data_IF_520637091997
#
_entry.id   IF_520637091997
#
_cell.length_a   1.000
_cell.length_b   1.000
_cell.length_c   1.000
_cell.angle_alpha   90.00
_cell.angle_beta   90.00
_cell.angle_gamma   90.00
#
_symmetry.space_group_name_H-M   'P 1'
#
loop_
_entity.id
_entity.type
_entity.pdbx_description
1 polymer ?
#
# COMPACT_ATOMS: atom_id res chain seq x y z
N UNK A 1 -37.55 -1.57 6.20
CA UNK A 1 -36.53 -1.71 5.00
C UNK A 1 -34.89 -1.96 5.71
N UNK A 2 -34.18 -2.68 5.46
CA UNK A 2 -33.16 -2.79 5.80
C UNK A 2 -32.57 -1.75 5.58
N UNK A 3 -31.37 -0.71 6.32
CA UNK A 3 -30.48 -0.02 5.50
C UNK A 3 -29.53 -0.85 4.38
N UNK A 4 -29.06 0.05 3.00
CA UNK A 4 -28.04 -0.61 2.67
C UNK A 4 -26.97 -1.37 2.66
N UNK A 5 -26.60 -2.49 1.91
CA UNK A 5 -25.08 -2.49 2.60
C UNK A 5 -24.08 -1.52 2.05
N UNK A 6 -22.54 -1.76 2.47
CA UNK A 6 -21.56 -0.96 2.20
C UNK A 6 -21.68 -1.01 0.70
N UNK A 7 -20.98 -2.35 0.55
CA UNK A 7 -21.21 -2.22 -1.06
C UNK A 7 -22.13 -1.63 -1.75
N UNK A 8 -23.35 -1.88 -1.19
CA UNK A 8 -24.51 -1.27 -2.07
C UNK A 8 -24.95 0.12 -2.39
N UNK A 9 -24.94 0.87 -0.76
CA UNK A 9 -24.03 2.36 -0.59
C UNK A 9 -22.70 2.68 -1.81
N UNK A 10 -21.80 2.58 -1.64
CA UNK A 10 -21.06 2.19 -2.94
C UNK A 10 -21.12 2.02 -4.33
N UNK A 11 -22.53 1.54 -4.66
CA UNK A 11 -22.99 1.27 -6.07
C UNK A 11 -23.64 2.72 -6.49
N UNK A 12 -24.23 3.13 -4.92
CA UNK A 12 -25.14 4.44 -5.88
C UNK A 12 -24.29 5.96 -5.91
N UNK A 13 -22.99 5.91 -5.89
CA UNK A 13 -21.63 6.81 -5.66
C UNK A 13 -21.45 7.29 -7.17
N UNK A 14 -20.97 8.13 -7.55
CA UNK A 14 -19.89 8.64 -8.32
C UNK A 14 -18.79 8.52 -8.56
N UNK A 15 -17.94 8.04 -9.37
CA UNK A 15 -16.55 7.28 -8.65
C UNK A 15 -15.23 8.63 -8.93
N UNK A 16 -16.19 9.58 -10.46
CA UNK A 16 -15.44 10.83 -10.22
C UNK A 16 -15.62 11.51 -8.85
N UNK A 17 -16.77 12.14 -8.71
CA UNK A 17 -17.01 13.08 -7.61
C UNK A 17 -16.84 12.60 -6.17
N UNK A 18 -17.24 11.09 -6.11
CA UNK A 18 -17.28 10.82 -4.44
C UNK A 18 -16.06 10.03 -4.25
N UNK A 19 -15.34 9.63 -4.99
CA UNK A 19 -13.78 8.90 -5.33
C UNK A 19 -13.53 8.87 -3.78
N UNK A 20 -13.66 10.19 -3.20
CA UNK A 20 -12.75 10.05 -1.66
C UNK A 20 -13.63 8.66 -0.44
N UNK A 21 -15.30 9.54 -0.68
CA UNK A 21 -16.08 8.54 -0.02
C UNK A 21 -15.90 7.47 -0.60
N UNK A 22 -15.77 6.59 -1.84
CA UNK A 22 -15.96 5.49 -2.18
C UNK A 22 -14.48 4.73 -1.58
N UNK A 23 -13.14 5.37 -1.48
CA UNK A 23 -12.15 4.85 -0.96
C UNK A 23 -12.22 4.67 0.56
N UNK A 24 -13.01 5.28 1.15
CA UNK A 24 -13.25 5.67 2.42
C UNK A 24 -14.09 4.36 2.86
N UNK A 25 -14.98 4.18 2.41
CA UNK A 25 -15.92 3.10 2.64
C UNK A 25 -14.96 1.75 2.12
N UNK A 26 -14.41 1.76 1.00
CA UNK A 26 -13.70 0.41 1.20
C UNK A 26 -12.65 0.27 1.71
N UNK A 27 -11.99 1.46 2.54
CA UNK A 27 -10.46 0.68 3.26
C UNK A 27 -11.08 0.59 4.72
N UNK A 28 -12.15 1.89 5.01
CA UNK A 28 -12.32 1.41 6.28
C UNK A 28 -13.22 0.21 6.96
N UNK A 29 -14.47 0.12 5.73
CA UNK A 29 -15.35 -1.10 5.62
C UNK A 29 -15.50 -1.72 5.87
N UNK A 30 -15.33 -1.79 4.54
CA UNK A 30 -15.51 -3.06 3.50
C UNK A 30 -14.28 -4.19 3.65
N UNK A 31 -13.09 -3.75 3.36
CA UNK A 31 -12.39 -4.15 2.84
C UNK A 31 -10.99 -3.68 3.65
N UNK A 32 -11.03 -3.53 5.34
CA UNK A 32 -9.78 -2.69 6.11
C UNK A 32 -8.76 -3.64 5.58
N UNK A 33 -8.78 -5.09 6.09
CA UNK A 33 -7.22 -6.06 5.94
C UNK A 33 -7.04 -6.37 4.85
N UNK A 34 -7.88 -6.77 3.97
CA UNK A 34 -7.70 -6.78 2.29
C UNK A 34 -7.04 -5.59 1.67
N UNK A 35 -7.04 -4.35 1.89
CA UNK A 35 -7.01 -3.29 1.43
C UNK A 35 -5.30 -3.10 2.23
N UNK A 36 -5.28 -3.49 3.52
CA UNK A 36 -3.87 -3.23 4.05
C UNK A 36 -2.70 -4.19 3.23
N UNK A 37 -3.62 -5.44 3.56
CA UNK A 37 -2.60 -6.27 2.91
C UNK A 37 -1.76 -6.52 1.10
N UNK A 38 -2.78 -5.51 0.11
CA UNK A 38 -2.76 -5.63 -0.71
C UNK A 38 -1.59 -4.37 -0.84
N UNK A 39 -1.58 -3.30 -0.20
CA UNK A 39 -1.42 -1.80 -0.48
C UNK A 39 0.94 -2.65 0.61
N UNK A 40 0.67 -3.28 1.32
CA UNK A 40 2.11 -4.11 1.68
C UNK A 40 2.59 -4.52 0.32
N UNK A 41 1.62 -5.34 -0.41
CA UNK A 41 2.50 -6.21 -1.64
C UNK A 41 2.53 -5.11 -2.68
N UNK A 42 2.77 -3.63 -2.86
CA UNK A 42 2.29 -2.53 -3.30
C UNK A 42 3.71 -1.77 -3.08
N UNK A 43 3.70 -2.24 -2.05
CA UNK A 43 5.42 -1.95 -1.26
C UNK A 43 6.64 -2.51 -1.68
N UNK A 44 6.23 -3.75 -1.52
CA UNK A 44 7.27 -4.60 -2.03
C UNK A 44 7.66 -5.03 -3.75
N UNK A 45 6.32 -4.74 -4.40
CA UNK A 45 6.96 -4.55 -5.73
C UNK A 45 7.29 -3.44 -6.04
N UNK A 46 7.14 -2.21 -5.21
CA UNK A 46 8.62 -1.28 -5.89
C UNK A 46 10.01 -1.17 -5.81
N UNK A 47 10.36 -2.87 -4.80
CA UNK A 47 11.58 -2.58 -5.04
C UNK A 47 12.20 -3.55 -5.86
N UNK A 48 11.15 -3.91 -6.47
CA UNK A 48 11.65 -4.57 -7.85
C UNK A 48 11.95 -4.07 -9.50
N UNK A 49 11.89 -2.20 -8.88
CA UNK A 49 12.73 -1.43 -9.81
C UNK A 49 13.99 -1.00 -9.14
N UNK A 50 15.36 -1.75 -9.90
CA UNK A 50 16.58 -0.80 -9.58
C UNK A 50 16.95 0.43 -8.55
N UNK A 51 16.26 1.48 -9.96
CA UNK A 51 16.56 3.10 -9.16
C UNK A 51 15.60 3.15 -7.75
N UNK A 52 14.38 3.07 -7.68
CA UNK A 52 13.60 2.69 -6.98
C UNK A 52 14.43 2.21 -5.39
N UNK A 53 14.96 0.60 -5.39
CA UNK A 53 15.61 -0.23 -4.58
C UNK A 53 16.88 0.57 -4.18
N UNK A 54 17.52 1.18 -5.30
CA UNK A 54 18.77 1.38 -4.70
C UNK A 54 18.82 3.07 -3.49
N UNK A 55 17.69 3.74 -4.09
CA UNK A 55 17.59 4.97 -3.13
C UNK A 55 17.19 4.16 -1.81
N UNK A 56 16.39 3.87 -2.01
CA UNK A 56 15.46 2.98 -0.35
C UNK A 56 16.70 1.72 0.26
N UNK A 57 17.78 1.27 -0.09
CA UNK A 57 19.02 0.58 0.34
C UNK A 57 20.14 1.94 1.15
N UNK A 58 20.15 2.80 -0.15
CA UNK A 58 20.68 3.83 0.37
C UNK A 58 20.30 4.84 1.75
N UNK A 59 19.17 4.87 2.08
CA UNK A 59 18.45 5.69 2.91
C UNK A 59 18.63 5.09 4.14
N UNK A 60 18.91 3.65 4.21
CA UNK A 60 19.09 2.51 5.41
C UNK A 60 17.71 2.11 6.13
N UNK A 61 16.90 3.19 5.60
CA UNK A 61 15.80 2.94 6.75
C UNK A 61 14.93 1.42 6.70
N UNK A 62 14.90 0.93 6.02
CA UNK A 62 14.14 -0.43 5.76
C UNK A 62 15.28 -1.10 6.96
N UNK A 63 16.52 -1.21 6.84
CA UNK A 63 17.94 -2.24 7.37
C UNK A 63 17.62 -1.55 9.03
N UNK A 64 17.37 -0.21 9.43
CA UNK A 64 17.63 0.40 11.09
C UNK A 64 16.39 0.74 11.45
N UNK A 65 15.07 1.23 10.26
CA UNK A 65 14.26 1.75 11.11
C UNK A 65 12.85 0.77 10.89
N UNK A 66 12.93 -0.51 9.73
CA UNK A 66 11.78 -1.21 9.46
C UNK A 66 10.43 -0.79 9.91
N UNK A 67 10.41 -1.40 11.15
CA UNK A 67 9.11 -1.31 12.02
C UNK A 67 8.68 0.28 12.06
N UNK A 68 9.19 1.09 12.24
CA UNK A 68 9.03 2.69 12.08
C UNK A 68 8.51 2.86 10.53
N UNK A 69 9.14 2.64 9.75
CA UNK A 69 8.77 3.07 7.90
C UNK A 69 8.19 2.55 7.51
N UNK A 70 7.73 1.47 8.17
CA UNK A 70 6.15 0.42 8.03
C UNK A 70 5.12 0.96 8.51
N UNK A 71 5.43 1.43 9.85
CA UNK A 71 4.15 1.97 10.75
C UNK A 71 4.08 3.30 9.90
N UNK A 72 4.57 4.21 9.92
CA UNK A 72 4.53 5.50 9.35
C UNK A 72 3.96 5.95 7.56
N UNK A 73 4.44 4.98 6.93
CA UNK A 73 4.00 4.71 5.65
C UNK A 73 2.51 4.17 5.88
N UNK A 74 1.97 3.07 6.65
CA UNK A 74 0.73 2.65 6.77
C UNK A 74 -0.21 3.64 7.48
N UNK A 75 0.24 4.79 8.39
CA UNK A 75 0.01 5.87 8.99
C UNK A 75 -0.60 6.80 7.69
N UNK A 76 -0.18 7.52 7.16
CA UNK A 76 0.31 8.36 5.99
C UNK A 76 -0.91 7.92 5.14
N UNK A 77 -0.55 6.57 4.51
CA UNK A 77 -1.69 5.97 3.27
C UNK A 77 -2.98 6.00 4.04
N UNK A 78 -3.52 5.58 4.96
CA UNK A 78 -4.60 5.72 6.01
C UNK A 78 -5.30 6.34 6.41
N UNK A 79 -4.70 7.87 6.78
CA UNK A 79 -5.34 9.27 6.94
C UNK A 79 -5.89 9.77 5.69
N UNK A 80 -4.88 9.49 4.83
CA UNK A 80 -5.38 9.92 3.10
C UNK A 80 -6.69 9.10 3.02
N UNK A 81 -6.77 7.70 3.31
CA UNK A 81 -7.66 6.92 2.65
C UNK A 81 -9.39 7.62 3.85
N UNK A 82 -8.40 8.14 5.04
CA UNK A 82 -9.59 7.97 6.11
C UNK A 82 -10.43 9.51 6.35
N UNK A 83 -9.43 10.61 5.86
CA UNK A 83 -9.71 11.92 6.09
C UNK A 83 -9.81 12.76 4.68
N UNK A 84 -9.52 12.21 3.39
CA UNK A 84 -9.49 12.50 2.17
C UNK A 84 -8.08 13.85 2.22
N UNK A 85 -7.83 13.49 0.90
CA UNK A 85 -6.71 15.08 0.72
C UNK A 85 -7.11 16.05 0.73
N UNK A 86 -8.87 17.03 0.53
CA UNK A 86 -8.98 18.08 0.41
C UNK A 86 -9.62 18.77 2.29
N UNK A 87 -9.52 17.27 3.48
CA UNK A 87 -9.73 17.75 4.57
C UNK A 87 -8.32 18.29 5.23
N UNK A 88 -8.40 19.26 6.06
CA UNK A 88 -7.28 19.85 6.50
C UNK A 88 -6.33 18.71 7.29
N UNK A 89 -6.66 17.30 7.79
CA UNK A 89 -6.18 16.40 8.51
C UNK A 89 -5.03 15.68 7.80
N UNK A 90 -6.11 15.72 6.84
CA UNK A 90 -5.57 14.54 5.62
C UNK A 90 -4.42 14.99 4.75
N UNK A 91 -4.33 16.06 4.53
CA UNK A 91 -3.95 17.45 3.79
C UNK A 91 -2.28 17.32 4.58
N UNK A 92 -2.81 17.80 5.87
CA UNK A 92 -1.38 17.50 6.74
C UNK A 92 -0.56 16.20 6.59
N UNK A 93 -0.95 15.01 6.44
CA UNK A 93 -0.29 14.16 6.28
C UNK A 93 0.16 14.17 4.80
N UNK A 94 -0.51 14.31 3.92
CA UNK A 94 0.04 14.40 2.53
C UNK A 94 1.57 15.87 2.38
N UNK A 95 0.94 16.69 3.04
CA UNK A 95 2.54 17.62 3.14
C UNK A 95 3.44 17.23 3.76
N UNK A 96 3.22 16.44 4.73
CA UNK A 96 3.87 15.51 5.75
C UNK A 96 5.16 14.69 4.70
N UNK A 97 4.23 13.75 3.66
CA UNK A 97 4.97 12.76 2.85
C UNK A 97 5.39 13.87 1.76
N UNK A 98 5.34 14.68 1.19
CA UNK A 98 5.35 15.70 0.34
C UNK A 98 7.24 16.23 0.74
N UNK A 99 6.69 16.74 2.17
CA UNK A 99 8.64 16.74 2.93
C UNK A 99 9.17 15.89 3.06
N UNK A 100 8.69 14.58 3.31
CA UNK A 100 9.81 13.40 2.93
C UNK A 100 10.63 12.87 1.68
N UNK A 101 9.35 13.28 0.46
CA UNK A 101 10.02 12.78 -0.53
C UNK A 101 10.81 14.01 -1.41
N UNK A 102 10.30 15.03 -1.07
CA UNK A 102 11.18 16.55 -1.75
C UNK A 102 12.75 16.34 -0.90
N UNK A 103 13.23 15.38 -0.15
CA UNK A 103 14.35 15.64 0.08
C UNK A 103 15.65 14.72 -0.92
N UNK A 104 14.31 13.86 -1.93
CA UNK A 104 15.30 12.91 -2.70
C UNK A 104 14.94 13.28 -3.99
N UNK A 105 16.14 13.52 -4.73
CA UNK A 105 15.87 13.44 -6.59
C UNK A 105 14.75 12.15 -7.05
N UNK A 106 14.19 12.00 -6.85
CA UNK A 106 13.46 10.39 -7.71
C UNK A 106 13.21 11.25 -9.00
N UNK A 107 13.02 10.11 -9.43
CA UNK A 107 12.75 10.89 -11.30
C UNK A 107 11.15 10.72 -11.27
N UNK A 108 10.39 11.27 -12.26
CA UNK A 108 8.92 11.31 -12.57
C UNK A 108 8.04 10.02 -12.79
N UNK A 109 9.36 9.18 -13.84
CA UNK A 109 8.34 8.04 -13.47
C UNK A 109 8.45 7.13 -12.55
N UNK A 110 9.85 7.12 -12.14
CA UNK A 110 9.73 6.33 -10.93
C UNK A 110 8.93 6.39 -9.64
N UNK A 111 8.23 7.76 -9.46
CA UNK A 111 7.40 8.24 -8.90
C UNK A 111 5.63 8.21 -9.50
N UNK A 112 5.38 8.18 -10.59
CA UNK A 112 4.17 7.75 -11.48
C UNK A 112 4.25 5.99 -11.22
N UNK A 113 5.16 5.31 -11.43
CA UNK A 113 5.05 3.66 -11.08
C UNK A 113 4.52 3.86 -10.03
N UNK A 114 5.67 3.69 -9.06
CA UNK A 114 4.91 3.51 -7.46
C UNK A 114 3.57 3.95 -6.81
N UNK A 115 3.20 5.21 -7.63
CA UNK A 115 1.26 6.02 -7.51
C UNK A 115 0.42 4.64 -8.44
N UNK A 116 0.83 4.31 -9.37
CA UNK A 116 0.31 3.25 -9.88
C UNK A 116 0.24 2.22 -9.13
N UNK A 117 1.19 1.60 -8.25
CA UNK A 117 0.81 0.25 -7.50
C UNK A 117 0.01 0.90 -6.59
N UNK A 118 -0.36 1.96 -5.82
CA UNK A 118 -1.81 1.78 -5.36
C UNK A 118 -3.20 1.94 -5.66
N UNK A 119 -3.67 1.58 -6.64
CA UNK A 119 -4.29 1.36 -7.78
C UNK A 119 -4.40 -0.22 -7.66
N UNK A 120 -3.15 -0.91 -8.77
CA UNK A 120 -3.15 -1.80 -9.56
C UNK A 120 -3.10 -2.88 -8.54
N UNK A 121 -1.96 -3.15 -7.74
CA UNK A 121 -2.37 -4.14 -6.70
C UNK A 121 -3.12 -4.22 -5.90
N UNK A 122 -3.86 -3.14 -5.30
CA UNK A 122 -5.39 -3.80 -4.61
C UNK A 122 -6.23 -4.29 -6.01
N UNK A 123 -6.34 -4.23 -7.04
CA UNK A 123 -6.85 -4.60 -7.94
C UNK A 123 -6.61 -6.48 -8.15
N UNK A 124 -5.49 -6.57 -8.55
CA UNK A 124 -4.86 -7.77 -8.56
C UNK A 124 -5.22 -8.41 -7.51
N UNK A 125 -5.06 -8.52 -6.43
CA UNK A 125 -5.23 -8.80 -4.64
C UNK A 125 -6.45 -9.10 -4.63
N UNK A 126 -7.72 -8.27 -5.21
CA UNK A 126 -8.67 -8.59 -4.80
C UNK A 126 -9.34 -9.62 -5.50
N UNK A 127 -9.03 -9.35 -7.32
CA UNK A 127 -9.25 -10.92 -8.30
C UNK A 127 -8.43 -12.07 -7.34
N UNK A 128 -7.78 -11.93 -6.55
CA UNK A 128 -7.02 -13.45 -6.65
C UNK A 128 -7.53 -14.09 -5.11
N UNK A 129 -7.53 -12.97 -4.31
CA UNK A 129 -7.71 -13.25 -2.34
C UNK A 129 -8.75 -13.29 -1.71
N UNK A 130 -9.94 -12.10 -2.96
CA UNK A 130 -11.41 -11.59 -2.13
C UNK A 130 -12.57 -12.37 -2.50
N UNK A 131 -13.52 -12.15 -1.70
CA UNK A 131 -14.64 -12.87 -1.91
C UNK A 131 -15.54 -12.42 -3.04
N UNK A 132 -15.25 -11.33 -3.75
CA UNK A 132 -15.43 -10.80 -5.12
C UNK A 132 -14.46 -9.64 -5.47
N UNK A 133 -14.47 -9.60 -6.67
CA UNK A 133 -13.82 -8.39 -7.15
C UNK A 133 -14.15 -7.23 -6.70
N UNK A 134 -13.32 -6.33 -6.96
CA UNK A 134 -13.59 -4.55 -7.27
C UNK A 134 -14.63 -4.40 -8.63
N UNK A 135 -15.45 -3.68 -8.54
CA UNK A 135 -16.66 -3.17 -9.60
C UNK A 135 -15.93 -2.35 -9.97
N UNK A 136 -16.22 -1.69 -11.32
CA UNK A 136 -15.74 -0.51 -11.65
C UNK A 136 -15.75 0.60 -11.40
N UNK A 137 -16.78 1.03 -10.36
CA UNK A 137 -16.81 2.15 -9.48
C UNK A 137 -16.14 2.47 -8.47
N UNK A 138 -15.49 1.03 -7.95
CA UNK A 138 -14.67 1.16 -7.22
C UNK A 138 -13.06 0.96 -7.66
N UNK A 139 -12.95 0.45 -9.03
CA UNK A 139 -11.62 0.71 -9.65
C UNK A 139 -11.45 2.27 -10.63
N UNK A 140 -12.09 2.69 -9.97
CA UNK A 140 -12.37 4.08 -11.47
C UNK A 140 -12.00 4.61 -10.02
N UNK A 141 -13.00 4.96 -8.66
CA UNK A 141 -12.81 5.85 -7.56
C UNK A 141 -11.49 5.44 -6.75
N UNK A 142 -10.70 4.24 -6.91
CA UNK A 142 -9.28 4.12 -6.24
C UNK A 142 -8.79 4.47 -7.40
N UNK A 143 -8.82 5.29 -8.78
CA UNK A 143 -7.49 6.33 -10.16
C UNK A 143 -7.91 7.44 -9.73
N UNK A 144 -8.86 7.52 -9.59
CA UNK A 144 -9.54 9.48 -9.39
C UNK A 144 -8.68 9.85 -7.86
N UNK A 145 -8.84 8.76 -6.75
CA UNK A 145 -8.40 9.16 -5.69
C UNK A 145 -6.62 8.98 -5.57
N UNK A 146 -5.76 8.05 -5.96
CA UNK A 146 -4.76 8.28 -6.45
C UNK A 146 -3.77 8.99 -7.24
N UNK A 147 -4.80 9.28 -8.75
CA UNK A 147 -4.07 10.08 -9.05
C UNK A 147 -4.15 11.94 -8.86
N UNK A 148 -5.60 12.08 -8.20
CA UNK A 148 -5.72 13.39 -7.28
C UNK A 148 -4.54 13.84 -6.37
N UNK A 149 -4.38 12.35 -5.55
CA UNK A 149 -2.91 12.36 -4.34
C UNK A 149 -1.48 12.91 -5.45
N UNK A 150 -1.24 12.24 -6.23
CA UNK A 150 -0.22 12.35 -7.26
C UNK A 150 -0.17 13.85 -7.92
N UNK A 151 -1.04 14.26 -8.09
CA UNK A 151 -0.87 15.75 -8.75
C UNK A 151 -0.84 16.53 -7.93
N UNK A 152 -1.28 16.27 -6.64
CA UNK A 152 -0.92 17.23 -5.67
C UNK A 152 0.61 17.13 -4.57
N UNK A 153 1.38 15.91 -5.40
CA UNK A 153 2.28 15.35 -5.00
C UNK A 153 3.28 16.41 -6.12
N UNK A 154 3.10 17.28 -6.49
CA UNK A 154 3.80 17.34 -7.92
C UNK A 154 3.94 16.13 -9.30
N UNK A 155 4.05 15.21 -8.86
CA UNK A 155 3.92 14.25 -9.84
C UNK A 155 3.04 14.85 -11.17
N UNK A 156 4.09 14.69 -12.25
CA UNK A 156 3.55 15.19 -14.30
C UNK A 156 3.68 14.08 -14.68
N UNK A 157 2.66 14.18 -15.65
CA UNK A 157 2.24 13.41 -16.93
C UNK A 157 1.40 12.07 -16.17
N UNK A 158 0.70 12.02 -15.61
CA UNK A 158 0.05 10.70 -14.70
C UNK A 158 -0.86 10.36 -15.93
N UNK A 159 -1.18 9.51 -16.53
CA UNK A 159 -2.34 9.25 -17.46
C UNK A 159 -3.54 9.17 -17.00
N UNK A 160 -4.35 9.89 -17.72
CA UNK A 160 -5.47 10.34 -17.52
C UNK A 160 -6.98 9.13 -18.10
N UNK A 161 -6.61 8.23 -17.87
CA UNK A 161 -7.50 7.35 -17.74
C UNK A 161 -7.08 5.88 -17.08
N UNK A 162 -7.93 4.81 -16.41
CA UNK A 162 -7.38 3.47 -15.45
C UNK A 162 -7.01 2.89 -16.51
N UNK A 163 -7.47 2.59 -17.67
CA UNK A 163 -6.63 1.78 -19.10
C UNK A 163 -5.25 2.24 -19.41
N UNK A 164 -5.03 3.72 -19.47
CA UNK A 164 -3.82 4.18 -19.89
C UNK A 164 -2.80 3.71 -18.63
N UNK A 165 -3.51 4.31 -17.71
CA UNK A 165 -2.15 4.01 -16.38
C UNK A 165 -2.12 2.81 -16.00
N UNK A 166 -2.79 1.86 -16.37
CA UNK A 166 -2.93 -0.35 -16.03
C UNK A 166 -1.75 -0.38 -17.34
N UNK A 167 -1.65 0.56 -18.60
CA UNK A 167 -0.47 0.28 -19.55
C UNK A 167 0.73 0.32 -18.93
N UNK A 168 0.24 1.60 -18.93
CA UNK A 168 1.85 2.41 -17.88
C UNK A 168 1.99 1.62 -17.36
N UNK A 169 1.44 1.10 -16.50
CA UNK A 169 1.60 0.27 -14.96
C UNK A 169 2.40 -0.87 -15.55
N UNK A 170 1.51 -1.95 -16.22
CA UNK A 170 2.54 -2.82 -16.91
C UNK A 170 3.64 -2.45 -17.87
N UNK A 171 3.87 -1.79 -18.60
CA UNK A 171 4.90 -1.60 -19.52
C UNK A 171 6.15 -1.10 -18.70
N UNK A 172 6.14 -0.64 -17.46
CA UNK A 172 7.25 -0.10 -16.95
C UNK A 172 7.41 -1.23 -16.01
N UNK A 173 6.57 -1.86 -15.73
CA UNK A 173 7.53 -3.25 -15.01
C UNK A 173 8.13 -4.48 -16.37
N UNK A 174 7.32 -4.39 -17.28
CA UNK A 174 8.12 -5.24 -18.35
C UNK A 174 9.62 -4.50 -18.92
N UNK A 175 9.68 -3.44 -18.56
CA UNK A 175 10.74 -2.70 -18.82
C UNK A 175 11.88 -2.80 -17.70
N UNK A 176 11.38 -2.95 -16.36
CA UNK A 176 12.22 -2.22 -15.44
C UNK A 176 12.49 -2.98 -14.45
N UNK A 177 11.36 -3.90 -14.18
CA UNK A 177 11.83 -5.62 -13.25
C UNK A 177 13.28 -6.29 -13.65
N UNK A 178 13.93 -6.01 -12.71
CA UNK A 178 14.85 -6.41 -12.97
C UNK A 178 16.20 -6.91 -11.18
N UNK A 179 16.52 -8.15 -11.83
CA UNK A 179 17.51 -8.54 -10.23
C UNK A 179 18.71 -7.27 -10.27
N UNK A 180 18.24 -6.80 -9.19
CA UNK A 180 19.65 -6.07 -7.92
C UNK A 180 20.26 -6.55 -6.96
N UNK A 181 20.92 -6.29 -6.22
CA UNK A 181 21.37 -6.98 -5.03
C UNK A 181 20.55 -6.42 -4.42
N UNK A 182 20.57 -4.57 -4.57
CA UNK A 182 19.80 -3.62 -3.32
C UNK A 182 18.13 -4.04 -3.37
N UNK A 183 17.64 -4.36 -4.24
CA UNK A 183 15.87 -5.18 -4.70
C UNK A 183 16.32 -5.99 -3.23
N UNK A 184 17.01 -7.23 -3.28
CA UNK A 184 17.30 -8.41 -2.39
C UNK A 184 17.09 -7.82 -0.99
N UNK A 185 17.69 -7.23 -0.87
CA UNK A 185 18.63 -6.27 0.61
C UNK A 185 17.40 -5.87 1.31
N UNK A 186 16.72 -4.62 0.47
CA UNK A 186 15.39 -4.13 1.04
C UNK A 186 14.33 -5.43 1.38
N UNK A 187 13.73 -6.09 -0.07
CA UNK A 187 13.00 -6.79 -0.05
C UNK A 187 13.32 -7.87 1.15
N UNK A 188 14.53 -8.76 2.10
CA UNK A 188 14.43 -9.54 2.64
C UNK A 188 14.71 -8.91 4.53
N UNK A 189 15.22 -7.16 4.06
CA UNK A 189 15.12 -6.89 5.90
C UNK A 189 13.51 -6.35 6.27
N UNK A 190 12.83 -5.98 5.06
CA UNK A 190 11.38 -5.92 5.05
C UNK A 190 10.58 -6.92 5.66
N UNK A 191 10.83 -8.44 5.19
CA UNK A 191 10.54 -9.45 5.16
C UNK A 191 11.05 -10.22 6.82
N UNK A 192 12.00 -9.71 7.21
CA UNK A 192 12.83 -9.91 8.25
C UNK A 192 12.05 -9.03 9.49
N UNK A 193 11.95 -7.62 9.00
CA UNK A 193 11.05 -7.71 10.37
C UNK A 193 9.46 -8.02 10.59
N UNK A 194 8.59 -8.10 8.93
CA UNK A 194 7.23 -9.12 9.38
C UNK A 194 7.61 -10.22 9.99
N UNK A 195 8.97 -10.96 10.47
CA UNK A 195 9.25 -12.53 10.54
C UNK A 195 9.03 -12.03 12.27
N UNK A 196 9.96 -11.26 12.55
CA UNK A 196 10.08 -10.57 14.07
C UNK A 196 8.64 -10.23 15.01
N UNK A 197 7.31 -10.27 14.54
CA UNK A 197 5.96 -9.80 14.99
C UNK A 197 5.67 -11.19 15.23
N UNK A 198 6.23 -12.69 15.06
CA UNK A 198 6.26 -14.00 15.21
C UNK A 198 6.97 -14.47 15.65
N UNK A 199 6.97 -15.66 17.05
CA UNK A 199 7.42 -16.62 17.84
C UNK A 199 8.74 -17.31 16.53
N UNK A 200 10.37 -17.28 17.16
CA UNK A 200 10.72 -17.92 15.80
C UNK A 200 10.70 -19.43 15.49
N UNK A 201 10.07 -19.97 15.82
CA UNK A 201 9.78 -21.42 15.94
C UNK A 201 8.52 -21.56 14.27
N UNK A 202 7.84 -20.61 14.20
CA UNK A 202 7.23 -20.45 12.77
C UNK A 202 7.56 -19.43 11.80
N UNK A 203 8.53 -18.70 11.79
CA UNK A 203 9.49 -18.15 11.21
C UNK A 203 9.64 -19.20 9.67
N UNK A 204 10.37 -20.06 9.99
CA UNK A 204 10.90 -20.64 8.54
C UNK A 204 9.60 -21.29 7.64
N UNK A 205 8.46 -21.44 8.18
CA UNK A 205 6.89 -21.64 7.93
C UNK A 205 6.69 -20.45 6.89
N UNK A 206 6.71 -19.33 7.37
CA UNK A 206 6.11 -17.65 6.75
C UNK A 206 7.20 -17.39 5.97
N UNK A 207 8.48 -17.56 5.78
CA UNK A 207 9.44 -17.24 4.69
C UNK A 207 8.68 -17.59 3.41
N UNK A 208 8.57 -18.92 3.01
CA UNK A 208 8.06 -19.59 1.62
C UNK A 208 6.89 -18.75 1.22
N UNK A 209 5.91 -18.89 2.28
CA UNK A 209 4.88 -18.20 2.01
C UNK A 209 4.65 -16.77 1.83
N UNK A 210 5.42 -16.08 2.32
CA UNK A 210 5.81 -14.78 1.83
C UNK A 210 6.33 -14.74 0.25
N UNK A 211 6.78 -15.58 -0.22
CA UNK A 211 7.52 -15.88 -1.90
C UNK A 211 6.38 -16.37 -2.17
N UNK A 212 5.35 -17.08 -1.75
CA UNK A 212 4.41 -17.71 -2.62
C UNK A 212 2.83 -16.32 -3.25
N UNK A 213 3.31 -15.34 -2.65
CA UNK A 213 2.32 -14.50 -2.39
C UNK A 213 2.74 -13.06 -3.89
N UNK A 214 3.64 -13.61 -3.94
CA UNK A 214 4.66 -12.76 -5.13
C UNK A 214 4.04 -13.61 -6.36
N UNK A 215 4.25 -12.71 -7.39
CA UNK A 215 4.27 -12.95 -8.91
C UNK A 215 5.86 -13.60 -9.34
N UNK A 216 5.96 -14.38 -10.51
CA UNK A 216 7.00 -14.61 -11.19
C UNK A 216 8.09 -13.61 -11.00
N UNK A 217 7.87 -12.58 -12.08
CA UNK A 217 8.75 -11.18 -12.17
C UNK A 217 8.82 -10.42 -10.48
N UNK A 218 8.14 -10.73 -9.76
CA UNK A 218 8.75 -10.19 -8.78
C UNK A 218 9.65 -11.01 -8.08
N UNK A 219 9.57 -12.29 -7.67
CA UNK A 219 10.62 -13.24 -6.99
C UNK A 219 11.63 -13.33 -8.27
N UNK A 220 11.86 -13.02 -9.28
CA UNK A 220 12.84 -13.23 -9.89
C UNK A 220 13.76 -11.74 -9.72
N UNK A 221 13.05 -10.50 -9.88
CA UNK A 221 13.56 -9.02 -9.20
C UNK A 221 14.33 -9.34 -7.98
N UNK A 222 13.47 -9.56 -6.97
CA UNK A 222 13.77 -9.68 -5.72
C UNK A 222 15.36 -10.71 -5.46
N UNK A 223 15.32 -11.55 -6.34
CA UNK A 223 16.35 -12.71 -5.90
C UNK A 223 15.63 -13.64 -5.06
N UNK A 224 14.34 -14.12 -5.04
CA UNK A 224 13.51 -14.86 -3.48
C UNK A 224 13.44 -16.31 -4.47
N UNK A 225 13.44 -17.25 -3.78
CA UNK A 225 13.04 -18.59 -4.28
C UNK A 225 11.76 -19.04 -5.31
N UNK A 226 11.84 -19.79 -6.02
CA UNK A 226 10.53 -20.18 -6.49
C UNK A 226 10.31 -20.86 -5.37
N UNK A 227 8.57 -20.76 -5.53
CA UNK A 227 7.71 -21.73 -4.58
C UNK A 227 6.78 -22.92 -5.29
N UNK A 228 6.63 -23.59 -4.66
CA UNK A 228 5.71 -25.12 -5.12
C UNK A 228 4.32 -24.23 -5.62
N UNK A 229 3.72 -25.08 -6.87
CA UNK A 229 2.56 -24.27 -7.43
C UNK A 229 1.19 -24.56 -6.25
N UNK A 230 1.55 -25.71 -5.51
CA UNK A 230 0.92 -26.05 -4.37
C UNK A 230 0.60 -25.47 -3.12
N UNK A 231 1.78 -24.78 -2.71
CA UNK A 231 1.85 -24.08 -1.85
C UNK A 231 1.03 -22.32 -1.99
N UNK A 232 1.22 -21.78 -3.80
CA UNK A 232 0.65 -20.84 -3.64
C UNK A 232 -0.96 -20.95 -3.67
N UNK A 233 -1.40 -22.59 -4.34
CA UNK A 233 -2.59 -22.73 -4.21
C UNK A 233 -3.17 -22.83 -2.91
N UNK A 234 -2.32 -23.36 -2.43
CA UNK A 234 -2.92 -23.45 -0.75
C UNK A 234 -3.32 -22.04 -0.18
N UNK A 235 -2.00 -20.96 -0.15
CA UNK A 235 -1.91 -19.76 0.10
C UNK A 235 -3.04 -18.78 -0.55
N UNK A 236 -3.42 -18.90 -1.59
CA UNK A 236 -4.85 -18.22 -2.55
C UNK A 236 -6.00 -18.64 -1.53
N UNK A 237 -6.02 -20.37 -1.49
CA UNK A 237 -7.03 -20.47 -1.57
C UNK A 237 -8.17 -20.48 0.21
N UNK A 238 -6.65 -20.11 0.87
CA UNK A 238 -6.55 -19.59 2.42
C UNK A 238 -7.03 -18.30 2.83
N UNK A 239 -6.52 -17.57 2.02
CA UNK A 239 -7.00 -16.27 1.73
C UNK A 239 -8.50 -15.28 1.13
N UNK A 240 -8.46 -16.50 0.44
CA UNK A 240 -10.02 -16.50 -0.31
C UNK A 240 -11.01 -17.06 0.37
N UNK A 241 -10.81 -17.88 1.32
CA UNK A 241 -11.60 -18.70 2.47
C UNK A 241 -11.54 -17.77 4.00
N UNK A 242 -10.85 -17.30 4.02
CA UNK A 242 -10.73 -16.16 5.18
C UNK A 242 -11.45 -15.16 4.74
N UNK A 243 -11.61 -14.71 3.59
CA UNK A 243 -12.58 -13.33 2.66
C UNK A 243 -14.12 -13.48 2.70
N UNK A 244 -14.12 -15.12 2.41
CA UNK A 244 -15.13 -15.56 1.78
C UNK A 244 -16.41 -15.61 3.52
N UNK A 245 -15.44 -16.45 4.94
CA UNK A 245 -16.13 -16.11 5.70
C UNK A 245 -16.06 -14.93 6.32
N UNK A 246 -15.28 -13.67 6.07
CA UNK A 246 -15.24 -12.77 6.98
C UNK A 246 -16.44 -12.02 6.27
N UNK A 247 -16.79 -12.21 5.18
CA UNK A 247 -18.60 -11.70 4.30
C UNK A 247 -19.64 -12.24 5.00
N UNK A 248 -19.44 -13.49 5.44
CA UNK A 248 -20.96 -14.50 6.35
C UNK A 248 -20.99 -13.19 7.72
N UNK A 249 -20.19 -12.60 8.28
CA UNK A 249 -20.04 -12.21 9.19
C UNK A 249 -21.08 -10.24 8.97
N UNK A 250 -21.96 -10.03 10.37
CA UNK A 250 -22.40 -8.72 10.03
C UNK A 250 -21.54 -7.35 9.48
N UNK A 251 -21.72 -6.41 8.70
CA UNK A 251 -21.17 -5.57 7.99
C UNK A 251 -20.67 -4.72 9.92
N UNK A 252 -19.48 -4.24 9.30
CA UNK A 252 -18.86 -3.22 10.33
C UNK A 252 -19.83 -1.88 10.55
N UNK A 253 -20.29 -1.62 11.89
CA UNK A 253 -20.90 -0.13 12.01
C UNK A 253 -19.78 1.14 12.25
N UNK A 254 -18.79 0.56 12.68
CA UNK A 254 -17.33 1.60 13.17
C UNK A 254 -15.93 1.09 12.11
N UNK A 255 -15.62 1.78 11.73
CA UNK A 255 -14.34 1.42 10.36
C UNK A 255 -13.20 0.69 11.33
N UNK A 256 -12.01 0.58 10.38
CA UNK A 256 -11.21 0.07 10.94
C UNK A 256 -9.96 -0.12 10.44
N UNK A 257 -9.52 0.84 10.34
CA UNK A 257 -8.54 1.54 9.23
C UNK A 257 -6.89 1.04 10.00
N UNK A 258 -5.79 1.06 9.35
CA UNK A 258 -4.79 0.79 9.25
C UNK A 258 -4.26 1.58 10.81
N UNK A 259 -4.30 3.18 10.38
CA UNK A 259 -4.29 4.27 11.75
C UNK A 259 -5.30 3.76 13.05
N UNK A 260 -6.40 3.07 12.65
CA UNK A 260 -7.05 2.89 13.78
C UNK A 260 -6.63 1.61 15.02
N UNK A 261 -5.36 0.57 14.21
CA UNK A 261 -4.76 0.18 14.98
C UNK A 261 -3.87 0.32 15.81
N UNK A 262 -3.13 -0.93 16.82
CA UNK A 262 -1.76 -0.50 17.64
C UNK A 262 -1.03 -0.56 16.99
N UNK A 263 0.15 0.71 16.90
CA UNK A 263 1.23 0.93 15.96
C UNK A 263 1.98 0.10 17.00
N UNK A 264 3.15 -0.77 16.51
CA UNK A 264 4.69 -1.07 17.07
C UNK A 264 5.15 -0.24 17.68
N UNK A 265 5.61 0.73 16.53
CA UNK A 265 6.60 2.03 16.66
C UNK A 265 5.88 2.75 17.52
N UNK A 266 4.39 2.62 17.68
CA UNK A 266 3.70 3.85 18.51
C UNK A 266 2.95 3.51 19.80
N UNK A 267 3.15 2.63 20.51
CA UNK A 267 2.39 2.02 21.94
C UNK A 267 1.30 3.00 22.71
N UNK A 268 2.12 4.31 22.42
CA UNK A 268 0.87 5.54 23.66
C UNK A 268 0.17 6.14 22.46
N UNK A 269 0.16 5.85 21.16
CA UNK A 269 -0.32 6.70 20.54
C UNK A 269 0.85 7.42 19.45
N UNK A 270 0.49 8.47 18.39
CA UNK A 270 1.23 8.72 17.96
C UNK A 270 0.74 10.76 17.41
N UNK A 271 1.93 11.40 17.11
CA UNK A 271 1.04 12.54 16.94
C UNK A 271 1.58 12.88 15.30
N UNK A 272 1.66 13.79 14.63
CA UNK A 272 2.15 14.01 12.84
C UNK A 272 3.50 14.13 12.91
N UNK A 273 3.79 14.64 13.96
CA UNK A 273 5.11 15.58 14.01
C UNK A 273 6.40 14.41 14.39
N UNK A 274 5.76 13.00 14.69
CA UNK A 274 6.66 11.70 15.10
C UNK A 274 6.93 10.76 13.43
N UNK A 275 6.03 11.37 12.46
CA UNK A 275 6.02 10.94 11.67
C UNK A 275 7.03 10.55 10.47
N UNK A 276 7.85 10.00 10.46
CA UNK A 276 9.04 9.99 9.12
C UNK A 276 10.15 9.75 9.75
N UNK A 277 11.31 9.93 9.01
CA UNK A 277 12.95 9.06 9.15
C UNK A 277 13.31 9.77 10.37
N UNK A 278 13.83 9.22 11.70
CA UNK A 278 14.67 9.97 12.99
C UNK A 278 15.29 11.27 12.53
N UNK A 279 16.26 11.20 11.46
CA UNK A 279 17.21 12.15 11.02
C UNK A 279 16.72 13.38 10.53
N UNK A 280 15.19 13.18 9.99
CA UNK A 280 14.26 14.26 9.59
C UNK A 280 13.36 15.26 10.07
N UNK A 281 13.04 14.49 11.30
CA UNK A 281 11.98 14.80 12.26
C UNK A 281 12.01 16.24 12.77
N UNK A 282 13.21 16.64 13.20
CA UNK A 282 13.77 18.37 13.12
C UNK A 282 13.25 18.85 12.04
N UNK A 283 13.91 18.63 10.96
CA UNK A 283 13.60 20.05 9.76
C UNK A 283 12.12 20.01 9.45
N UNK A 284 11.53 18.62 9.23
CA UNK A 284 9.72 18.39 8.85
C UNK A 284 9.27 19.08 9.97
N UNK A 285 9.32 19.40 10.92
CA UNK A 285 8.62 19.98 12.20
C UNK A 285 9.07 21.79 12.34
N UNK A 286 10.15 22.05 11.83
CA UNK A 286 10.74 23.55 11.21
C UNK A 286 9.43 24.11 10.68
N UNK A 287 9.41 23.38 9.63
CA UNK A 287 8.76 23.78 8.54
C UNK A 287 7.35 24.08 9.02
N UNK A 288 6.98 24.28 9.88
CA UNK A 288 5.72 24.36 10.19
C UNK A 288 4.76 25.76 10.28
N UNK A 289 5.88 26.54 10.14
CA UNK A 289 5.23 28.03 10.13
C UNK A 289 4.75 28.51 8.46
N UNK A 290 3.18 28.81 8.80
CA UNK A 290 2.15 29.26 7.64
C UNK A 290 2.48 29.75 5.91
#
# INVERSE_FOLDING_TARGET
>A
MSNPTIAQTIQTLDPDRDHQKICHLLAGYEFPWDMTRALELALLRTFCIPSIAKLLDRTGQFHHHGQKRYDDTGLIVSKLLQWGYDDPRGAAFLARMNGMHGRYAIANSDFCYVLSTFIYEPVRWFDRFTWRPLSEIEKQALFHFWRNVGLRMGIQEIPTSYSAFEQFNQDYEAMHFQYAAQNKRVADATLQMFLNWFPSLVRPVLKPGASALLDEPMRSALGWPETPEVMKGAIALGLRSRSTIAHWFPERKTPDFFADQRQRSYPQGYQLEDIGPPEMLEELNLNKNP
#
